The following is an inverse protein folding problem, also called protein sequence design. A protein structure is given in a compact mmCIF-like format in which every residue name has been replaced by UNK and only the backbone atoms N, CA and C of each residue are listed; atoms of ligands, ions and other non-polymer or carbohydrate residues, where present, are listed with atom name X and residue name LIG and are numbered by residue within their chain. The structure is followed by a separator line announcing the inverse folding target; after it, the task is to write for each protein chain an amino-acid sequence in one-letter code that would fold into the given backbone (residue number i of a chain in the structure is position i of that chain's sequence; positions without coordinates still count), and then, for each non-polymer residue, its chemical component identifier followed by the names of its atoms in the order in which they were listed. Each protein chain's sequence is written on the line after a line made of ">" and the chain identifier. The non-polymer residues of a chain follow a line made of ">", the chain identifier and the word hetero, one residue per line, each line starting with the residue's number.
data_IF_513221513309
#
_entry.id   IF_513221513309
#
_cell.length_a   1.000
_cell.length_b   1.000
_cell.length_c   1.000
_cell.angle_alpha   90.00
_cell.angle_beta   90.00
_cell.angle_gamma   90.00
#
_symmetry.space_group_name_H-M   'P 1'
#
loop_
_entity.id
_entity.type
_entity.pdbx_description
1 polymer ?
#
# COMPACT_ATOMS: atom_id res chain seq x y z
N UNK A 1 -27.72 5.89 -19.94
CA UNK A 1 -28.35 5.28 -21.10
C UNK A 1 -27.53 4.78 -22.35
N UNK A 2 -27.13 6.11 -22.80
CA UNK A 2 -26.39 6.07 -24.31
C UNK A 2 -25.15 5.29 -24.19
N UNK A 3 -24.48 6.05 -22.76
CA UNK A 3 -23.08 5.78 -22.11
C UNK A 3 -22.86 4.46 -21.55
N UNK A 4 -23.81 4.30 -20.75
CA UNK A 4 -23.59 2.59 -20.59
C UNK A 4 -23.80 1.37 -21.65
N UNK A 5 -24.81 2.15 -22.78
CA UNK A 5 -24.76 0.71 -23.80
C UNK A 5 -23.48 0.65 -24.97
N UNK A 6 -22.67 2.13 -24.47
CA UNK A 6 -21.38 2.37 -25.17
C UNK A 6 -20.15 1.59 -24.52
N UNK A 7 -20.27 1.70 -23.10
CA UNK A 7 -19.80 1.09 -22.38
C UNK A 7 -19.40 -0.03 -21.99
N UNK A 8 -20.37 -1.01 -22.14
CA UNK A 8 -20.81 -1.81 -21.72
C UNK A 8 -20.29 -2.99 -23.09
N UNK A 9 -20.08 -2.15 -24.51
CA UNK A 9 -20.30 -2.73 -25.99
C UNK A 9 -18.66 -2.76 -26.22
N UNK A 10 -18.42 -1.88 -25.40
CA UNK A 10 -16.22 -1.56 -25.49
C UNK A 10 -15.82 -2.52 -24.65
N UNK A 11 -16.09 -3.03 -22.76
CA UNK A 11 -15.67 -4.15 -22.68
C UNK A 11 -15.98 -5.55 -23.10
N UNK A 12 -17.07 -5.50 -23.88
CA UNK A 12 -17.31 -6.61 -24.53
C UNK A 12 -16.66 -7.12 -25.74
N UNK A 13 -16.04 -6.57 -26.24
CA UNK A 13 -15.09 -6.43 -27.60
C UNK A 13 -13.58 -6.41 -27.17
N UNK A 14 -13.63 -5.80 -26.05
CA UNK A 14 -12.18 -6.15 -24.90
C UNK A 14 -12.25 -7.47 -24.76
N UNK A 15 -12.97 -8.06 -24.10
CA UNK A 15 -12.93 -8.93 -23.92
C UNK A 15 -12.90 -10.23 -24.67
N UNK A 16 -13.19 -9.84 -25.98
CA UNK A 16 -13.09 -10.50 -26.97
C UNK A 16 -12.12 -10.81 -27.28
N UNK A 17 -11.32 -10.05 -27.80
CA UNK A 17 -10.12 -9.30 -27.75
C UNK A 17 -8.93 -10.07 -27.07
N UNK A 18 -8.92 -9.76 -26.04
CA UNK A 18 -7.74 -10.25 -24.93
C UNK A 18 -8.27 -11.73 -24.54
N UNK A 19 -8.86 -12.40 -24.64
CA UNK A 19 -9.36 -13.78 -25.28
C UNK A 19 -8.95 -14.55 -25.98
N UNK A 20 -8.90 -13.70 -27.15
CA UNK A 20 -8.49 -14.17 -28.18
C UNK A 20 -6.74 -14.35 -28.33
N UNK A 21 -6.45 -12.96 -28.27
CA UNK A 21 -5.29 -13.21 -27.52
C UNK A 21 -4.04 -13.89 -27.12
N UNK A 22 -4.98 -13.95 -25.81
CA UNK A 22 -4.68 -15.28 -24.72
C UNK A 22 -4.24 -16.45 -25.53
N UNK A 23 -5.26 -16.94 -26.43
CA UNK A 23 -5.44 -18.39 -26.96
C UNK A 23 -4.64 -18.43 -27.68
N UNK A 24 -4.57 -17.37 -28.78
CA UNK A 24 -3.16 -17.27 -29.32
C UNK A 24 -1.54 -17.61 -28.92
N UNK A 25 -1.99 -17.53 -27.75
CA UNK A 25 -0.43 -17.63 -26.87
C UNK A 25 0.32 -16.67 -26.20
N UNK A 26 -0.40 -15.53 -26.63
CA UNK A 26 -0.11 -14.59 -25.70
C UNK A 26 -0.13 -14.57 -24.07
N UNK A 27 0.34 -13.90 -23.16
CA UNK A 27 0.64 -14.44 -21.91
C UNK A 27 0.35 -12.70 -21.10
N UNK A 28 0.26 -11.73 -21.46
CA UNK A 28 -0.17 -10.45 -20.86
C UNK A 28 -1.30 -9.27 -22.03
N UNK A 29 -2.34 -8.97 -21.12
CA UNK A 29 -2.69 -8.06 -21.19
C UNK A 29 -2.81 -7.21 -20.28
N UNK A 30 -2.31 -5.85 -21.35
CA UNK A 30 -2.12 -4.13 -20.71
C UNK A 30 -1.43 -3.97 -19.79
N UNK A 31 -0.28 -4.90 -20.28
CA UNK A 31 1.05 -4.98 -18.58
C UNK A 31 0.94 -5.83 -17.53
N UNK A 32 0.12 -6.41 -17.97
CA UNK A 32 -0.52 -7.33 -17.18
C UNK A 32 -0.29 -8.72 -17.49
N UNK A 33 0.55 -9.46 -16.52
CA UNK A 33 1.01 -11.40 -16.80
C UNK A 33 -0.53 -11.71 -16.26
N UNK A 34 -1.01 -12.80 -17.05
CA UNK A 34 -1.89 -13.71 -16.34
C UNK A 34 -1.18 -14.98 -15.77
N UNK A 35 -1.24 -15.40 -14.91
CA UNK A 35 -0.81 -16.44 -14.31
C UNK A 35 -2.07 -17.49 -13.97
N UNK A 36 -1.76 -18.89 -13.78
CA UNK A 36 -2.37 -19.98 -13.49
C UNK A 36 -3.58 -19.35 -12.08
N UNK A 37 -3.11 -18.77 -11.20
CA UNK A 37 -3.82 -18.54 -10.11
C UNK A 37 -4.13 -16.86 -9.66
N UNK A 38 -3.23 -15.51 -10.38
CA UNK A 38 -3.53 -14.69 -10.11
C UNK A 38 -2.83 -13.40 -11.38
N UNK A 39 -3.12 -11.89 -11.19
CA UNK A 39 -2.71 -10.97 -12.23
C UNK A 39 -1.42 -10.68 -11.44
N UNK A 40 -0.50 -10.01 -12.43
CA UNK A 40 0.87 -9.91 -11.92
C UNK A 40 1.33 -9.02 -12.91
N UNK A 41 1.21 -7.38 -12.50
CA UNK A 41 1.77 -6.00 -13.28
C UNK A 41 3.16 -6.17 -13.69
N UNK A 42 3.33 -5.83 -15.26
CA UNK A 42 5.05 -5.88 -15.54
C UNK A 42 5.50 -4.40 -14.94
N UNK A 43 6.52 -5.03 -14.29
CA UNK A 43 8.02 -3.92 -13.69
C UNK A 43 8.45 -3.82 -15.27
N UNK A 44 8.33 -2.23 -15.20
CA UNK A 44 9.27 -1.65 -15.92
C UNK A 44 10.73 -1.34 -15.38
N UNK A 45 11.79 -1.44 -16.13
CA UNK A 45 13.33 -0.80 -15.74
C UNK A 45 13.62 0.71 -16.56
N UNK A 46 12.59 0.95 -17.18
CA UNK A 46 12.97 2.55 -18.02
C UNK A 46 12.73 3.52 -17.21
N UNK A 47 13.50 4.49 -17.28
CA UNK A 47 13.36 5.81 -16.53
C UNK A 47 13.33 6.16 -14.54
N UNK A 48 14.22 4.47 -14.19
CA UNK A 48 14.16 4.70 -12.95
C UNK A 48 15.41 5.31 -12.34
N UNK A 49 14.81 6.37 -11.43
CA UNK A 49 16.31 7.09 -10.42
C UNK A 49 17.22 6.35 -10.32
N UNK A 50 18.37 7.26 -10.32
CA UNK A 50 19.30 7.00 -8.98
C UNK A 50 19.42 6.07 -7.68
N UNK A 51 19.75 5.23 -7.25
CA UNK A 51 19.29 4.84 -5.90
C UNK A 51 19.57 6.05 -5.04
N UNK A 52 20.87 6.92 -5.20
CA UNK A 52 20.86 8.25 -4.54
C UNK A 52 19.90 9.46 -4.70
N UNK A 53 19.08 9.23 -6.04
CA UNK A 53 18.33 10.07 -5.75
C UNK A 53 16.93 9.62 -5.26
N UNK A 54 16.69 8.37 -5.29
CA UNK A 54 15.61 7.92 -4.88
C UNK A 54 15.58 7.69 -2.84
N UNK A 55 16.91 7.95 -2.66
CA UNK A 55 17.17 8.36 -1.24
C UNK A 55 17.22 9.45 -0.88
N UNK A 56 17.18 10.38 -2.15
CA UNK A 56 17.91 11.63 -1.28
C UNK A 56 16.58 12.89 -0.52
N UNK A 57 15.41 12.42 -0.86
CA UNK A 57 14.02 12.94 -0.10
C UNK A 57 13.99 13.19 1.17
N UNK A 58 14.09 11.78 1.22
CA UNK A 58 13.88 11.36 2.65
C UNK A 58 15.54 11.58 3.95
N UNK A 59 16.69 11.21 3.15
CA UNK A 59 17.89 11.84 3.46
C UNK A 59 17.41 13.46 3.89
N UNK A 60 17.57 14.75 2.90
CA UNK A 60 17.07 15.80 3.52
C UNK A 60 16.08 15.92 4.20
N UNK A 61 14.97 14.77 4.08
CA UNK A 61 13.65 15.38 5.42
C UNK A 61 15.05 14.72 6.80
N UNK A 62 15.10 14.00 6.90
CA UNK A 62 16.09 13.67 8.10
C UNK A 62 17.05 14.55 8.42
N UNK A 63 17.76 15.27 7.61
CA UNK A 63 18.65 15.92 7.57
C UNK A 63 18.16 17.49 8.66
N UNK A 64 16.92 17.66 8.07
CA UNK A 64 16.14 19.01 8.26
C UNK A 64 15.68 18.47 10.29
N UNK A 65 15.11 17.55 9.91
CA UNK A 65 13.97 17.51 11.31
C UNK A 65 14.51 16.63 12.58
N UNK A 66 15.93 15.60 12.21
CA UNK A 66 16.88 14.64 13.37
C UNK A 66 15.33 14.09 13.71
N UNK A 67 14.38 13.60 13.46
CA UNK A 67 13.33 12.98 14.21
C UNK A 67 13.69 11.33 13.24
N UNK A 68 13.69 10.40 14.69
CA UNK A 68 13.90 9.08 14.19
C UNK A 68 12.92 8.82 13.15
N UNK A 69 13.62 8.74 11.92
CA UNK A 69 12.92 8.12 10.88
C UNK A 69 12.83 6.33 10.64
N UNK A 70 12.03 6.06 9.89
CA UNK A 70 11.76 4.56 9.29
C UNK A 70 11.44 4.94 8.01
N UNK A 71 11.94 3.59 7.27
CA UNK A 71 11.88 3.38 5.76
C UNK A 71 11.29 2.38 5.19
N UNK A 72 10.00 1.81 4.77
CA UNK A 72 9.54 0.93 4.35
C UNK A 72 9.41 1.07 2.52
N UNK A 73 10.35 0.26 2.29
CA UNK A 73 9.86 0.02 0.27
C UNK A 73 9.48 -1.30 0.20
N UNK A 74 8.11 -1.24 -0.07
CA UNK A 74 7.43 -2.87 -0.28
C UNK A 74 7.43 -2.89 -1.36
N UNK A 75 7.97 -4.31 -2.11
CA UNK A 75 8.11 -5.00 -3.18
C UNK A 75 6.43 -4.87 -4.10
N UNK A 76 6.63 -5.47 -4.76
CA UNK A 76 5.37 -5.69 -5.76
C UNK A 76 5.00 -7.51 -5.58
N UNK A 77 4.10 -7.73 -6.01
CA UNK A 77 3.55 -9.04 -6.30
C UNK A 77 4.35 -10.09 -7.17
N UNK A 78 4.71 -9.20 -8.16
CA UNK A 78 5.49 -10.04 -9.48
C UNK A 78 7.06 -9.89 -9.30
N UNK A 79 7.55 -9.26 -8.27
CA UNK A 79 8.81 -9.42 -7.29
C UNK A 79 8.82 -10.53 -7.03
N UNK A 80 7.89 -10.87 -5.92
CA UNK A 80 7.81 -11.77 -5.14
C UNK A 80 7.15 -13.10 -5.55
N UNK A 81 6.41 -12.84 -6.48
CA UNK A 81 6.07 -14.12 -7.05
C UNK A 81 6.35 -14.45 -8.40
N UNK A 82 7.77 -14.05 -8.69
CA UNK A 82 9.09 -14.50 -10.15
C UNK A 82 8.92 -15.40 -10.76
N UNK A 83 8.98 -16.27 -9.77
CA UNK A 83 8.79 -17.99 -10.79
C UNK A 83 7.19 -18.37 -11.22
N UNK A 84 6.17 -17.40 -11.14
CA UNK A 84 4.28 -17.34 -11.53
C UNK A 84 4.86 -16.89 -12.78
N UNK A 85 5.53 -15.79 -13.25
CA UNK A 85 5.49 -15.23 -14.68
C UNK A 85 6.31 -16.19 -15.65
N UNK A 86 5.12 -15.74 -16.43
CA UNK A 86 5.89 -16.77 -17.97
C UNK A 86 7.27 -16.68 -17.91
N UNK A 87 7.39 -18.08 -18.49
CA UNK A 87 8.88 -18.39 -19.58
C UNK A 87 9.55 -16.97 -20.46
N UNK A 88 10.56 -16.31 -19.86
CA UNK A 88 10.92 -15.74 -20.97
C UNK A 88 10.37 -13.77 -20.36
N UNK A 89 9.57 -13.95 -19.24
CA UNK A 89 8.78 -12.53 -18.83
C UNK A 89 9.49 -11.86 -18.71
N UNK A 90 9.50 -10.00 -19.00
CA UNK A 90 10.66 -9.32 -18.79
C UNK A 90 9.73 -8.63 -17.77
N UNK A 91 10.69 -8.66 -16.33
CA UNK A 91 9.98 -7.72 -15.63
C UNK A 91 11.50 -7.19 -14.54
N UNK A 92 11.52 -6.13 -14.19
CA UNK A 92 12.75 -5.40 -13.43
C UNK A 92 12.86 -6.13 -11.87
N UNK A 93 13.99 -6.31 -11.85
CA UNK A 93 14.27 -6.82 -10.22
C UNK A 93 14.37 -5.94 -9.88
N UNK A 94 13.40 -6.03 -8.28
CA UNK A 94 13.23 -4.78 -7.18
C UNK A 94 13.72 -5.35 -5.96
N UNK A 95 14.20 -6.69 -5.43
CA UNK A 95 15.77 -6.78 -4.40
C UNK A 95 16.96 -5.82 -4.14
N UNK A 96 17.40 -5.81 -5.41
CA UNK A 96 18.72 -5.45 -5.64
C UNK A 96 18.22 -3.99 -5.38
N UNK A 97 17.08 -3.35 -6.16
CA UNK A 97 16.87 -2.02 -6.20
C UNK A 97 16.76 -1.38 -5.17
N UNK A 98 15.85 -2.13 -3.84
CA UNK A 98 16.07 -1.90 -2.80
C UNK A 98 16.68 -1.81 -2.08
N UNK A 99 17.94 -2.72 -1.91
CA UNK A 99 18.99 -2.70 -1.15
C UNK A 99 19.74 -1.95 -1.38
N UNK A 100 19.53 -1.25 -2.76
CA UNK A 100 20.80 0.00 -3.18
C UNK A 100 19.77 1.22 -2.86
N UNK A 101 18.69 1.56 -2.68
CA UNK A 101 18.02 2.51 -2.35
C UNK A 101 18.76 2.67 -0.67
N UNK A 102 18.23 1.84 0.13
CA UNK A 102 18.58 1.72 1.95
C UNK A 102 20.37 1.58 1.93
N UNK A 103 20.93 1.47 0.83
CA UNK A 103 22.30 1.59 1.39
C UNK A 103 22.85 3.03 0.93
N UNK A 104 21.82 3.93 0.48
CA UNK A 104 22.46 4.96 -0.26
C UNK A 104 21.14 6.01 1.04
N UNK A 105 20.67 5.33 2.02
CA UNK A 105 20.18 5.91 3.30
C UNK A 105 21.24 6.73 4.00
N UNK A 106 21.05 8.18 4.89
CA UNK A 106 21.83 8.71 5.67
C UNK A 106 21.46 7.68 6.89
N UNK A 107 23.06 7.39 7.60
CA UNK A 107 23.11 6.80 9.26
C UNK A 107 21.54 7.90 10.13
N UNK A 108 21.29 6.94 10.94
CA UNK A 108 19.97 7.18 11.45
C UNK A 108 18.71 6.88 10.73
N UNK A 109 18.67 6.75 9.52
CA UNK A 109 17.53 6.45 8.30
C UNK A 109 17.02 4.91 9.29
N UNK A 110 16.03 4.18 9.63
CA UNK A 110 15.98 3.13 9.77
C UNK A 110 15.02 2.24 9.14
N UNK A 111 15.99 1.48 7.99
CA UNK A 111 15.08 0.74 6.63
C UNK A 111 14.70 -0.26 6.82
N UNK A 112 13.33 -1.00 6.88
CA UNK A 112 12.86 -2.27 7.29
C UNK A 112 13.01 -3.07 5.91
N UNK A 113 13.02 -4.20 6.12
CA UNK A 113 13.31 -5.39 4.55
C UNK A 113 11.81 -5.56 4.74
N UNK A 114 11.18 -5.08 3.99
CA UNK A 114 10.01 -5.90 4.05
C UNK A 114 10.14 -6.95 2.63
N UNK A 115 11.02 -7.29 1.53
CA UNK A 115 11.22 -7.80 0.64
C UNK A 115 11.39 -9.39 1.31
N UNK A 116 12.45 -9.61 2.25
CA UNK A 116 12.80 -10.79 2.84
C UNK A 116 11.46 -10.83 3.92
N UNK A 117 11.15 -10.35 4.12
CA UNK A 117 9.96 -10.66 5.21
C UNK A 117 8.73 -11.52 4.18
N UNK A 118 8.40 -10.81 2.94
CA UNK A 118 7.44 -11.35 2.08
C UNK A 118 7.31 -12.29 1.41
N UNK A 119 8.81 -12.58 1.11
CA UNK A 119 9.51 -13.33 0.43
C UNK A 119 9.55 -14.83 1.17
N UNK A 120 10.07 -14.58 2.51
CA UNK A 120 9.74 -15.83 3.80
C UNK A 120 8.17 -16.60 3.73
N UNK A 121 6.99 -15.31 3.47
CA UNK A 121 5.84 -15.96 3.35
C UNK A 121 5.14 -16.05 2.24
N UNK A 122 5.73 -15.90 0.76
CA UNK A 122 4.93 -16.48 -0.07
C UNK A 122 4.03 -17.58 -0.53
N UNK A 123 4.49 -18.54 0.29
CA UNK A 123 3.31 -19.35 0.22
C UNK A 123 2.23 -19.41 0.87
N UNK A 124 1.68 -18.07 1.51
CA UNK A 124 0.79 -17.64 1.78
C UNK A 124 -0.60 -16.53 1.24
N UNK A 125 -1.76 -16.29 1.36
CA UNK A 125 -2.02 -15.33 1.14
C UNK A 125 -1.78 -13.59 1.54
N UNK A 126 -0.54 -13.49 0.91
CA UNK A 126 -0.04 -12.24 1.34
C UNK A 126 -0.41 -10.73 0.40
N UNK A 127 -0.66 -11.21 -1.25
CA UNK A 127 -0.94 -10.39 -1.69
C UNK A 127 -2.15 -10.52 -2.68
N UNK A 128 -3.01 -9.76 -3.16
CA UNK A 128 -4.31 -10.20 -3.50
C UNK A 128 -3.84 -10.26 -5.52
N UNK A 129 -4.94 -11.20 -6.00
CA UNK A 129 -4.70 -12.18 -6.98
C UNK A 129 -5.21 -11.01 -8.52
N UNK A 130 -5.91 -10.10 -7.55
CA UNK A 130 -6.38 -9.12 -8.70
C UNK A 130 -6.76 -7.83 -8.59
N UNK A 131 -5.62 -7.25 -7.67
CA UNK A 131 -4.99 -6.33 -7.07
C UNK A 131 -3.70 -6.08 -7.51
N UNK A 132 -3.00 -4.77 -7.42
CA UNK A 132 -1.65 -4.67 -7.18
C UNK A 132 -1.25 -4.69 -5.55
N UNK A 133 -1.87 -4.22 -4.68
CA UNK A 133 -1.91 -4.69 -3.18
C UNK A 133 -1.10 -5.82 -2.39
N UNK A 134 -0.64 -5.62 -1.47
CA UNK A 134 -1.05 -6.76 -0.27
C UNK A 134 -1.98 -6.94 0.28
N UNK A 135 -1.91 -7.80 1.13
CA UNK A 135 -3.07 -7.96 1.79
C UNK A 135 -3.09 -7.81 3.19
N UNK A 136 -4.16 -7.42 3.81
CA UNK A 136 -3.48 -7.25 5.21
C UNK A 136 -2.76 -8.31 6.17
N UNK A 137 -2.78 -9.40 5.72
CA UNK A 137 -1.97 -10.51 6.13
C UNK A 137 -0.86 -10.45 6.20
N UNK A 138 -0.45 -10.12 4.99
CA UNK A 138 1.22 -9.54 4.65
C UNK A 138 1.66 -8.02 4.91
N UNK A 139 0.64 -7.01 5.25
CA UNK A 139 1.08 -5.70 5.87
C UNK A 139 1.38 -6.31 7.40
N UNK A 140 0.90 -7.29 8.12
CA UNK A 140 0.78 -7.46 9.41
C UNK A 140 2.09 -7.63 9.79
N UNK A 141 2.89 -8.63 9.11
CA UNK A 141 4.16 -9.34 9.28
C UNK A 141 5.35 -8.43 9.06
N UNK A 142 4.95 -7.35 8.42
CA UNK A 142 5.64 -6.14 8.22
C UNK A 142 5.67 -5.03 9.00
N UNK A 143 4.41 -4.84 9.40
CA UNK A 143 3.74 -4.07 10.64
C UNK A 143 4.49 -4.76 12.43
N UNK A 144 5.38 -6.07 11.82
CA UNK A 144 5.47 -6.56 13.54
C UNK A 144 7.11 -6.22 13.21
N UNK A 145 7.80 -6.56 12.73
CA UNK A 145 9.13 -5.98 12.06
C UNK A 145 9.34 -4.44 12.76
N UNK A 146 8.52 -3.64 11.99
CA UNK A 146 8.38 -2.32 11.54
C UNK A 146 7.65 -1.92 13.12
N UNK A 147 7.11 -1.77 13.93
CA UNK A 147 6.84 -1.47 15.03
C UNK A 147 8.11 -1.65 15.82
N UNK A 148 8.47 -2.72 15.47
CA UNK A 148 9.50 -3.38 16.86
C UNK A 148 10.83 -2.58 16.75
N UNK A 149 11.26 -2.36 15.59
CA UNK A 149 12.37 -1.43 15.15
C UNK A 149 11.92 0.21 15.40
N UNK A 150 10.80 0.39 15.60
CA UNK A 150 10.17 1.35 16.09
C UNK A 150 10.46 1.59 17.45
N UNK A 151 10.44 0.50 18.62
CA UNK A 151 10.65 0.85 19.96
C UNK A 151 9.34 0.14 20.72
N UNK A 152 8.30 -0.59 20.20
CA UNK A 152 7.39 -0.91 20.55
C UNK A 152 6.74 -2.96 20.49
N UNK A 153 6.34 -3.25 21.60
CA UNK A 153 6.24 -4.64 20.97
C UNK A 153 4.98 -4.97 20.10
N UNK A 154 5.20 -5.62 18.95
CA UNK A 154 4.00 -5.90 18.51
C UNK A 154 2.72 -6.79 19.01
N UNK A 155 1.25 -6.11 18.43
CA UNK A 155 0.52 -6.40 19.37
C UNK A 155 0.49 -7.77 18.68
N UNK A 156 0.04 -8.89 19.28
CA UNK A 156 -0.08 -10.54 18.72
C UNK A 156 -0.89 -10.86 17.96
N UNK A 157 -0.74 -11.70 16.64
CA UNK A 157 -2.20 -11.50 15.50
C UNK A 157 -3.38 -12.29 16.22
N UNK A 158 -3.41 -13.26 17.50
CA UNK A 158 -4.23 -13.33 17.73
C UNK A 158 -5.26 -12.36 17.92
N UNK A 159 -4.88 -11.18 18.82
CA UNK A 159 -5.90 -10.20 19.41
C UNK A 159 -6.46 -9.45 18.28
N UNK A 160 -6.18 -9.79 17.04
CA UNK A 160 -7.08 -9.25 15.99
C UNK A 160 -8.19 -10.23 15.51
N UNK A 161 -9.23 -9.44 15.57
CA UNK A 161 -10.78 -10.50 14.94
C UNK A 161 -10.76 -9.66 13.86
N UNK A 162 -10.93 -11.14 12.87
CA UNK A 162 -10.47 -10.54 11.40
C UNK A 162 -12.03 -11.37 10.86
N UNK A 163 -12.39 -9.95 10.15
CA UNK A 163 -13.88 -10.02 9.71
C UNK A 163 -13.65 -10.32 7.70
N UNK A 164 -14.37 -11.03 7.34
CA UNK A 164 -14.01 -10.99 5.82
C UNK A 164 -15.11 -10.10 4.96
N UNK A 165 -15.02 -8.84 5.03
CA UNK A 165 -16.14 -7.97 4.86
C UNK A 165 -16.31 -7.96 3.24
N UNK A 166 -15.45 -8.43 2.04
CA UNK A 166 -16.26 -8.82 0.36
C UNK A 166 -15.35 -10.28 0.57
N UNK A 167 -15.98 -10.92 -0.30
CA UNK A 167 -16.12 -12.52 -0.98
C UNK A 167 -15.40 -12.35 -2.33
N UNK A 168 -16.16 -11.11 -3.27
CA UNK A 168 -16.08 -10.71 -4.55
C UNK A 168 -15.19 -9.32 -5.03
N UNK A 169 -14.05 -8.79 -4.20
CA UNK A 169 -13.18 -8.33 -4.51
C UNK A 169 -12.20 -8.30 -5.62
N UNK A 170 -12.55 -7.53 -6.71
CA UNK A 170 -11.35 -7.44 -7.91
C UNK A 170 -11.40 -6.14 -8.26
N UNK A 171 -9.79 -6.10 -7.88
CA UNK A 171 -9.17 -4.87 -7.92
C UNK A 171 -8.64 -4.24 -9.35
N UNK A 172 -7.52 -3.42 -9.43
CA UNK A 172 -7.14 -2.84 -10.02
C UNK A 172 -6.18 -3.02 -11.27
N UNK A 173 -6.19 -4.79 -11.34
CA UNK A 173 -5.28 -5.51 -12.05
C UNK A 173 -6.66 -6.39 -13.07
N UNK A 174 -7.35 -6.43 -12.25
CA UNK A 174 -8.73 -7.07 -12.97
C UNK A 174 -9.68 -5.98 -13.80
N UNK A 175 -9.36 -4.78 -13.30
CA UNK A 175 -10.02 -3.56 -13.88
C UNK A 175 -9.48 -3.47 -15.21
N UNK A 176 -8.02 -3.29 -15.13
CA UNK A 176 -6.84 -3.51 -16.46
C UNK A 176 -7.53 -4.54 -17.50
N UNK A 177 -7.33 -5.77 -16.94
CA UNK A 177 -7.93 -7.03 -17.74
C UNK A 177 -9.15 -7.52 -18.39
N UNK A 178 -9.78 -7.06 -17.60
CA UNK A 178 -11.10 -7.79 -17.50
C UNK A 178 -11.10 -9.72 -17.60
N UNK A 179 -10.05 -10.11 -17.06
CA UNK A 179 -9.84 -11.65 -17.19
C UNK A 179 -10.63 -12.08 -16.10
N UNK A 180 -11.66 -13.12 -16.10
CA UNK A 180 -12.38 -13.32 -15.34
C UNK A 180 -12.10 -15.03 -14.91
N UNK A 181 -10.85 -15.63 -15.19
CA UNK A 181 -10.57 -16.70 -15.09
C UNK A 181 -9.89 -16.99 -13.55
N UNK A 182 -9.46 -15.68 -12.78
CA UNK A 182 -8.72 -15.37 -11.79
C UNK A 182 -9.99 -15.82 -10.54
N UNK A 183 -9.99 -16.18 -9.87
CA UNK A 183 -10.81 -16.13 -8.42
C UNK A 183 -10.18 -14.82 -7.89
N UNK A 184 -11.86 -14.12 -7.45
CA UNK A 184 -11.67 -12.66 -6.64
C UNK A 184 -11.39 -13.32 -5.42
N UNK A 185 -10.71 -11.99 -4.61
CA UNK A 185 -10.21 -11.77 -3.73
C UNK A 185 -11.01 -11.60 -2.87
N UNK A 186 -10.63 -11.84 -1.16
CA UNK A 186 -11.28 -11.23 0.38
C UNK A 186 -10.73 -10.40 0.65
N UNK A 187 -11.64 -9.31 0.78
CA UNK A 187 -10.92 -8.07 1.61
C UNK A 187 -11.50 -8.23 3.18
N UNK A 188 -10.44 -8.32 3.84
CA UNK A 188 -10.41 -8.65 5.31
C UNK A 188 -10.48 -7.30 6.08
N UNK A 189 -11.30 -7.48 7.20
CA UNK A 189 -10.85 -5.60 8.04
C UNK A 189 -10.31 -6.74 9.96
N UNK A 190 -9.16 -5.62 9.96
CA UNK A 190 -8.73 -6.19 11.18
C UNK A 190 -9.10 -5.32 12.44
N UNK A 191 -9.64 -5.61 13.51
CA UNK A 191 -10.11 -5.10 14.97
C UNK A 191 -9.53 -5.55 15.99
N UNK A 192 -8.30 -5.08 16.79
CA UNK A 192 -8.14 -5.19 18.08
C UNK A 192 -9.43 -5.21 19.08
N UNK A 193 -10.31 -5.38 19.23
CA UNK A 193 -11.78 -4.68 20.50
C UNK A 193 -11.19 -4.47 21.96
N UNK A 194 -10.34 -5.02 22.03
CA UNK A 194 -9.86 -4.78 23.71
C UNK A 194 -8.60 -4.05 23.40
N UNK A 195 -8.09 -3.08 22.27
CA UNK A 195 -6.55 -2.82 21.98
C UNK A 195 -7.29 -1.06 21.83
N UNK A 196 -6.21 -0.31 21.66
CA UNK A 196 -6.53 0.92 21.32
C UNK A 196 -7.83 1.27 20.66
N UNK A 197 -8.51 2.26 20.72
CA UNK A 197 -9.55 2.92 19.79
C UNK A 197 -9.82 4.10 19.63
N UNK A 198 -10.09 4.32 18.43
CA UNK A 198 -9.98 5.63 17.50
C UNK A 198 -10.88 6.46 18.00
N UNK A 199 -10.72 7.76 17.96
CA UNK A 199 -11.47 8.56 18.55
C UNK A 199 -11.68 10.09 17.81
N UNK A 200 -10.37 10.33 17.09
CA UNK A 200 -11.58 10.79 15.66
C UNK A 200 -10.69 10.56 14.27
N UNK A 201 -11.24 11.02 13.33
CA UNK A 201 -10.55 11.12 11.98
C UNK A 201 -11.18 12.15 11.42
N UNK A 202 -9.86 13.02 11.21
CA UNK A 202 -10.05 14.36 10.62
C UNK A 202 -9.39 14.52 9.25
N UNK A 203 -10.17 14.28 8.06
CA UNK A 203 -9.06 14.47 6.45
C UNK A 203 -9.18 16.33 6.64
N UNK A 204 -8.13 16.73 5.30
CA UNK A 204 -7.92 17.82 5.20
C UNK A 204 -7.42 17.61 3.51
N UNK A 205 -7.74 18.75 2.86
CA UNK A 205 -8.04 18.88 1.44
C UNK A 205 -6.71 19.81 1.23
N UNK A 206 -6.04 19.76 -0.11
CA UNK A 206 -5.43 21.09 -0.82
C UNK A 206 -5.64 22.10 -0.02
N UNK A 207 -6.67 22.82 0.40
CA UNK A 207 -6.66 24.38 0.74
C UNK A 207 -6.80 24.26 2.28
N UNK A 208 -6.44 23.13 2.98
CA UNK A 208 -6.49 22.90 4.61
C UNK A 208 -7.91 22.81 5.20
N UNK A 209 -8.70 22.69 4.36
CA UNK A 209 -10.46 22.32 4.62
C UNK A 209 -10.29 21.54 5.68
N UNK A 210 -11.36 20.78 6.41
CA UNK A 210 -11.26 19.77 7.46
C UNK A 210 -12.62 19.34 7.11
N UNK A 211 -12.74 17.92 6.84
CA UNK A 211 -14.02 16.52 7.09
C UNK A 211 -13.71 16.54 8.21
N UNK A 212 -14.55 15.97 8.79
CA UNK A 212 -14.67 15.07 10.12
C UNK A 212 -15.50 13.68 9.67
N UNK A 213 -14.50 12.88 9.92
CA UNK A 213 -14.83 11.37 9.35
C UNK A 213 -15.38 10.79 9.98
N UNK A 214 -15.83 11.15 11.57
CA UNK A 214 -16.14 10.14 12.72
C UNK A 214 -14.72 9.58 13.53
N UNK A 215 -15.31 8.45 13.85
CA UNK A 215 -13.83 7.50 14.65
C UNK A 215 -13.74 6.39 14.51
N UNK A 216 -14.12 5.94 12.99
CA UNK A 216 -13.45 4.71 12.50
C UNK A 216 -12.67 5.14 11.23
N UNK A 217 -12.10 4.10 10.66
CA UNK A 217 -10.93 4.18 9.88
C UNK A 217 -12.05 3.16 7.89
N UNK A 218 -12.68 2.55 8.43
CA UNK A 218 -13.47 1.94 7.27
C UNK A 218 -14.52 2.28 6.41
N UNK A 219 -14.42 2.67 5.75
CA UNK A 219 -15.40 2.87 4.63
C UNK A 219 -16.33 2.32 3.79
N UNK A 220 -17.31 2.26 4.59
CA UNK A 220 -18.44 1.22 3.72
C UNK A 220 -19.01 1.61 2.82
N UNK A 221 -19.34 2.81 2.50
CA UNK A 221 -19.60 3.30 1.05
C UNK A 221 -19.11 2.60 0.00
N UNK A 222 -17.34 2.57 0.13
CA UNK A 222 -16.57 2.19 -0.87
C UNK A 222 -16.89 0.65 -1.34
N UNK A 223 -17.58 -0.19 -0.86
CA UNK A 223 -17.99 -1.61 -1.30
C UNK A 223 -18.86 -1.83 -2.05
N UNK A 224 -19.69 -0.64 -2.65
CA UNK A 224 -20.77 -0.67 -3.80
C UNK A 224 -20.06 -0.04 -4.93
N UNK A 225 -18.61 0.41 -4.42
CA UNK A 225 -18.02 1.37 -5.49
C UNK A 225 -16.76 0.56 -6.48
N UNK A 226 -16.39 1.08 -7.89
CA UNK A 226 -15.42 -0.03 -8.24
C UNK A 226 -14.28 -0.21 -7.43
N UNK A 227 -13.86 0.88 -6.85
CA UNK A 227 -12.63 0.95 -5.67
C UNK A 227 -12.89 0.47 -4.47
N UNK A 228 -13.15 -0.97 -4.70
CA UNK A 228 -13.41 -1.52 -2.96
C UNK A 228 -12.11 -1.04 -1.47
N UNK A 229 -11.17 -1.08 -2.96
CA UNK A 229 -10.11 -1.04 -1.45
C UNK A 229 -9.78 0.76 -0.83
N UNK A 230 -10.65 1.11 -1.31
CA UNK A 230 -10.99 2.47 -0.06
C UNK A 230 -11.76 2.19 1.20
N UNK A 231 -12.23 0.98 0.94
CA UNK A 231 -12.71 0.53 2.06
C UNK A 231 -11.61 0.88 3.29
N UNK A 232 -10.01 1.07 3.34
CA UNK A 232 -9.42 1.28 4.48
C UNK A 232 -9.20 2.46 5.34
N UNK A 233 -9.50 3.54 3.82
CA UNK A 233 -9.56 5.32 4.83
C UNK A 233 -10.54 5.45 3.89
N UNK A 234 -11.26 5.52 3.20
CA UNK A 234 -11.85 6.46 2.31
C UNK A 234 -11.80 6.96 1.04
N UNK A 235 -12.13 8.08 1.04
CA UNK A 235 -11.79 8.93 -0.21
C UNK A 235 -10.34 9.52 -0.20
N UNK A 236 -9.74 9.37 -1.26
CA UNK A 236 -8.20 9.72 -0.45
C UNK A 236 -8.58 11.45 -0.36
N UNK A 237 -7.36 11.71 0.55
CA UNK A 237 -7.12 12.71 0.92
C UNK A 237 -5.76 13.21 0.94
N UNK A 238 -5.08 14.94 1.11
CA UNK A 238 -4.19 15.08 1.54
C UNK A 238 -3.56 14.78 2.47
N UNK A 239 -4.17 15.14 3.65
CA UNK A 239 -3.58 14.77 5.47
C UNK A 239 -5.26 14.00 5.92
N UNK A 240 -4.50 13.11 6.52
CA UNK A 240 -5.43 12.73 7.29
C UNK A 240 -4.92 12.70 9.33
N UNK A 241 -5.60 12.74 9.95
CA UNK A 241 -5.08 12.92 11.13
C UNK A 241 -5.87 11.81 11.82
N UNK A 242 -5.26 11.15 13.10
CA UNK A 242 -6.59 10.06 13.75
C UNK A 242 -5.89 9.95 15.10
N UNK A 243 -7.10 10.14 15.86
CA UNK A 243 -6.50 10.39 17.20
C UNK A 243 -6.97 9.22 17.80
N UNK A 244 -6.40 8.16 19.04
CA UNK A 244 -6.83 7.35 19.71
C UNK A 244 -6.78 8.04 21.44
N UNK A 245 -7.30 6.75 21.84
CA UNK A 245 -7.45 6.61 23.08
C UNK A 245 -5.67 6.00 24.02
N UNK A 246 -4.61 5.89 23.00
CA UNK A 246 -3.53 5.54 24.03
C UNK A 246 -3.29 6.49 24.79
N UNK A 247 -3.26 6.09 25.81
CA UNK A 247 -2.61 6.72 26.98
C UNK A 247 -0.36 6.74 26.80
N UNK A 248 -0.79 7.30 25.84
CA UNK A 248 0.94 8.17 25.65
C UNK A 248 1.09 9.21 25.28
N UNK A 249 2.11 10.01 24.71
CA UNK A 249 2.19 11.49 23.81
C UNK A 249 3.00 10.96 23.22
N UNK A 250 2.98 9.69 21.90
CA UNK A 250 3.69 9.41 21.24
C UNK A 250 2.52 9.77 20.43
N UNK A 251 3.58 10.43 19.11
CA UNK A 251 2.63 10.80 17.21
C UNK A 251 3.59 10.61 16.28
N UNK A 252 2.73 10.11 15.43
CA UNK A 252 3.72 9.49 14.25
C UNK A 252 3.54 10.20 13.10
N UNK A 253 4.21 10.49 12.17
CA UNK A 253 4.34 11.45 10.81
C UNK A 253 3.97 10.06 9.91
N UNK A 254 3.11 9.61 9.36
CA UNK A 254 2.99 8.80 8.28
C UNK A 254 3.32 9.39 6.65
N UNK A 255 4.20 9.28 6.14
CA UNK A 255 4.30 9.55 4.30
C UNK A 255 3.86 8.32 3.39
N UNK A 256 3.05 8.01 2.88
CA UNK A 256 2.61 6.99 2.62
C UNK A 256 2.10 6.77 0.99
N UNK A 257 1.94 5.98 0.36
CA UNK A 257 0.57 5.59 -0.72
C UNK A 257 0.34 4.72 -0.40
N UNK A 258 -1.37 4.09 -1.42
CA UNK A 258 -2.27 3.42 -1.18
C UNK A 258 -1.61 2.17 -0.28
N UNK A 259 -0.29 1.77 -0.26
CA UNK A 259 -0.49 0.25 0.07
C UNK A 259 -0.04 0.32 1.80
N UNK A 260 0.12 1.55 2.70
CA UNK A 260 -0.30 1.95 3.72
C UNK A 260 -1.61 1.47 4.37
N UNK A 261 -2.72 1.57 3.51
CA UNK A 261 -3.77 2.05 3.71
C UNK A 261 -4.38 1.09 4.98
N UNK A 262 -4.00 -0.94 4.38
CA UNK A 262 -4.25 -1.51 5.05
C UNK A 262 -3.21 -2.14 6.07
N UNK A 263 -2.22 -1.29 6.60
CA UNK A 263 -1.18 -1.36 7.52
C UNK A 263 -1.50 -0.62 8.91
N UNK A 264 -2.15 0.77 8.02
CA UNK A 264 -2.68 1.90 9.47
C UNK A 264 -3.54 1.00 10.71
N UNK A 265 -4.72 -0.18 10.68
CA UNK A 265 -5.12 -0.23 11.67
C UNK A 265 -4.26 -0.98 12.96
N UNK A 266 -2.87 -1.40 12.27
CA UNK A 266 -2.17 -2.25 13.16
C UNK A 266 -1.53 -1.31 13.81
N UNK A 267 -1.02 0.31 13.56
CA UNK A 267 -0.71 1.51 13.73
C UNK A 267 -1.07 2.00 15.23
N UNK A 268 -2.40 2.13 14.72
CA UNK A 268 -3.47 2.95 16.03
C UNK A 268 -3.04 2.12 17.39
N UNK A 269 -2.68 0.89 17.53
CA UNK A 269 -2.46 0.31 18.65
C UNK A 269 -1.20 1.25 19.58
N UNK A 270 -0.80 1.64 18.93
CA UNK A 270 0.98 2.53 19.87
C UNK A 270 0.71 3.84 19.81
N UNK A 271 -0.18 4.85 18.97
CA UNK A 271 0.28 5.99 19.10
C UNK A 271 -1.21 6.51 19.72
N UNK A 272 -0.93 7.95 20.45
CA UNK A 272 -2.14 9.16 20.77
C UNK A 272 -2.49 9.28 19.63
N UNK A 273 -1.92 9.97 18.23
CA UNK A 273 -2.07 10.70 17.32
C UNK A 273 -1.07 10.18 15.75
N UNK A 274 -1.55 10.07 14.74
CA UNK A 274 -1.06 8.95 13.63
C UNK A 274 -1.37 10.45 12.67
N UNK A 275 -0.68 11.17 12.24
CA UNK A 275 -0.50 12.11 11.08
C UNK A 275 -0.37 11.95 9.87
N UNK A 276 -1.22 11.64 8.77
CA UNK A 276 -1.01 10.67 7.56
C UNK A 276 -0.63 11.77 6.37
N UNK A 277 0.43 11.36 5.70
CA UNK A 277 0.43 12.33 4.39
C UNK A 277 0.41 11.59 3.30
N UNK A 278 -0.50 11.66 2.56
CA UNK A 278 -0.63 10.73 1.07
C UNK A 278 -0.27 11.55 0.28
N UNK A 279 1.14 10.81 -0.35
CA UNK A 279 2.17 11.02 -1.62
C UNK A 279 1.77 10.92 -2.58
N UNK A 280 0.14 10.50 -2.85
CA UNK A 280 -0.14 10.17 -4.15
C UNK A 280 -1.00 11.47 -4.00
N UNK A 281 -1.52 11.98 -3.37
CA UNK A 281 -2.23 13.61 -3.74
C UNK A 281 -1.26 14.64 -3.29
N UNK A 282 0.17 14.38 -3.23
CA UNK A 282 0.80 15.39 -2.59
C UNK A 282 2.02 15.58 -3.50
N UNK A 283 2.65 16.49 -4.19
CA UNK A 283 3.69 16.58 -5.17
C UNK A 283 4.98 16.45 -4.99
N UNK A 284 5.47 16.89 -3.52
CA UNK A 284 6.51 17.04 -3.03
C UNK A 284 6.22 16.28 -1.45
N UNK A 285 7.40 15.69 -0.72
CA UNK A 285 6.99 15.76 0.62
C UNK A 285 7.30 17.02 1.78
N UNK A 286 5.98 17.44 2.14
CA UNK A 286 5.99 18.43 3.23
C UNK A 286 6.72 18.06 4.52
N UNK A 287 7.73 19.36 5.12
CA UNK A 287 8.51 18.89 6.15
C UNK A 287 6.92 19.64 7.16
N UNK A 288 6.41 19.32 7.87
CA UNK A 288 5.77 20.06 9.29
C UNK A 288 6.08 20.60 9.56
N UNK A 289 5.53 22.20 10.37
CA UNK A 289 5.65 23.54 10.58
C UNK A 289 6.64 22.91 12.08
N UNK A 290 5.94 22.19 12.74
CA UNK A 290 6.87 21.33 14.06
C UNK A 290 7.00 20.16 14.22
N UNK A 291 8.40 19.83 13.26
CA UNK A 291 8.72 18.52 13.43
C UNK A 291 8.63 17.90 14.70
N UNK A 292 9.04 18.63 15.47
CA UNK A 292 9.71 17.98 17.03
C UNK A 292 8.86 17.62 17.64
N UNK A 293 6.99 18.24 17.60
CA UNK A 293 5.88 17.19 18.09
C UNK A 293 5.78 15.82 17.76
N UNK A 294 6.22 15.43 16.61
CA UNK A 294 6.56 13.72 16.18
C UNK A 294 7.50 12.77 16.92
N UNK A 295 7.07 11.94 17.55
CA UNK A 295 7.97 10.96 18.19
C UNK A 295 8.71 10.32 17.12
N UNK A 296 7.83 9.62 15.39
CA UNK A 296 9.02 8.87 14.71
C UNK A 296 7.99 9.16 13.73
N UNK A 297 8.87 9.21 12.46
CA UNK A 297 8.49 9.36 11.17
C UNK A 297 8.20 7.94 10.26
N UNK A 298 7.61 7.57 9.52
CA UNK A 298 7.36 6.42 8.69
C UNK A 298 7.20 6.84 7.32
N UNK A 299 8.07 6.16 6.54
CA UNK A 299 8.07 6.26 5.30
C UNK A 299 7.64 4.88 4.58
N UNK A 300 6.42 4.51 4.03
CA UNK A 300 5.59 3.45 3.72
C UNK A 300 5.69 3.36 2.17
N UNK A 301 5.61 2.94 1.16
CA UNK A 301 5.62 3.26 0.07
C UNK A 301 5.73 2.05 -0.81
N UNK A 302 4.89 1.21 -1.72
CA UNK A 302 5.70 0.34 -2.87
C UNK A 302 7.05 1.02 -3.44
N UNK A 303 7.66 0.20 -4.22
CA UNK A 303 8.98 0.88 -4.60
C UNK A 303 8.25 1.21 -5.80
N UNK A 304 7.54 0.84 -6.57
CA UNK A 304 7.27 1.55 -8.18
C UNK A 304 5.98 2.54 -7.88
N UNK A 305 5.66 3.14 -6.53
CA UNK A 305 4.88 4.37 -6.51
C UNK A 305 6.41 5.03 -6.25
N UNK A 306 7.20 5.03 -5.42
CA UNK A 306 8.65 5.48 -5.03
C UNK A 306 9.27 6.22 -6.12
N UNK A 307 9.74 5.35 -6.70
CA UNK A 307 10.62 5.22 -8.17
C UNK A 307 10.23 6.34 -8.97
N UNK A 308 8.62 6.37 -9.03
CA UNK A 308 7.72 7.44 -9.99
C UNK A 308 7.72 8.81 -9.09
N UNK A 309 7.39 9.19 -8.23
CA UNK A 309 7.51 10.12 -7.18
C UNK A 309 8.39 11.16 -7.01
N UNK A 310 9.51 9.91 -6.78
CA UNK A 310 10.87 10.90 -6.53
C UNK A 310 11.93 11.36 -7.99
#
# INVERSE_FOLDING_TARGET
>A
NYLQQHIGFHDTLFRIKSNTDLFLGEKMIQGVYITDDMLLEKLNSNDIPAPTASAQPINDFYEQTQIPTYFVLVPSASEIYRAKLPTNAINAEQKNRIQQIYLSTTNGIHCIDAHNILSSLKDNYIYYRTDTHWTCYGAYYVYQSAIQKMGFTPVPYQRFVISHISTDFRGNLYEKTLYNNIHADILDEYRNESGAQITSVTAYDENGQQEIRGNHLYDTIALSQSNQYQYYLGKPSQKLVIQTNVENDKKLLLYKDSFADCFIPFLIQHYHEICIINLEETPMIPTPANPQEYTHVLFLSSLQFWDSYV
#
